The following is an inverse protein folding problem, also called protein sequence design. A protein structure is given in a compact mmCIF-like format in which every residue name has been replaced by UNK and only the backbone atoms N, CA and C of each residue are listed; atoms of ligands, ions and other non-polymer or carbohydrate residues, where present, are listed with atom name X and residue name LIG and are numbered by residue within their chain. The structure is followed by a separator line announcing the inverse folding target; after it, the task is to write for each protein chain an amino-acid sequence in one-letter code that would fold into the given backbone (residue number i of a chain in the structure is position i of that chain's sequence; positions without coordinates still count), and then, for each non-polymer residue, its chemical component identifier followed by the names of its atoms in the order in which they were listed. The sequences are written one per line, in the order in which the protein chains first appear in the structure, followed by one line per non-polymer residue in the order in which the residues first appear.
data_IF_548092323776
#
_entry.id   IF_548092323776
#
_cell.length_a   1.000
_cell.length_b   1.000
_cell.length_c   1.000
_cell.angle_alpha   90.00
_cell.angle_beta   90.00
_cell.angle_gamma   90.00
#
_symmetry.space_group_name_H-M   'P 1'
#
loop_
_entity.id
_entity.type
_entity.pdbx_description
1 polymer ?
#
# COMPACT_ATOMS: atom_id res chain seq x y z
N UNK A 1 -0.88 -1.61 -11.03
CA UNK A 1 -1.85 -2.13 -10.22
C UNK A 1 -2.83 -1.78 -9.89
N UNK A 2 -2.64 -0.41 -8.38
CA UNK A 2 -3.85 -0.34 -7.94
C UNK A 2 -4.79 0.34 -9.28
N UNK A 3 -4.74 1.10 -10.48
CA UNK A 3 -5.19 2.12 -10.99
C UNK A 3 -5.93 0.92 -12.28
N UNK A 4 -5.23 -0.25 -12.62
CA UNK A 4 -5.30 -1.31 -13.63
C UNK A 4 -6.81 -2.64 -12.94
N UNK A 5 -6.71 -2.37 -11.40
CA UNK A 5 -7.52 -2.91 -10.38
C UNK A 5 -8.96 -2.33 -10.69
N UNK A 6 -8.82 -0.64 -10.38
CA UNK A 6 -10.16 0.12 -10.41
C UNK A 6 -10.61 0.27 -11.67
N UNK A 7 -9.81 0.21 -12.89
CA UNK A 7 -10.57 0.49 -14.33
C UNK A 7 -12.01 -0.09 -14.55
N UNK A 8 -12.17 -1.06 -13.92
CA UNK A 8 -13.71 -2.02 -13.87
C UNK A 8 -14.75 -1.37 -12.73
N UNK A 9 -13.88 -0.58 -12.24
CA UNK A 9 -14.83 0.34 -11.59
C UNK A 9 -15.56 1.72 -11.81
N UNK A 10 -16.70 1.97 -11.29
CA UNK A 10 -17.56 4.06 -11.45
C UNK A 10 -16.05 4.65 -10.82
N UNK A 11 -15.68 4.32 -9.78
CA UNK A 11 -14.41 5.14 -9.50
C UNK A 11 -12.91 4.98 -10.35
N UNK A 12 -12.13 5.46 -11.16
CA UNK A 12 -11.05 5.39 -11.56
C UNK A 12 -9.82 5.89 -10.80
N UNK A 13 -8.58 4.75 -10.24
CA UNK A 13 -7.86 5.37 -9.39
C UNK A 13 -6.39 5.90 -10.67
N UNK A 14 -6.07 7.43 -10.44
CA UNK A 14 -5.03 7.85 -10.99
C UNK A 14 -3.69 7.51 -10.20
N UNK A 15 -2.77 7.38 -10.73
CA UNK A 15 -1.52 7.35 -9.22
C UNK A 15 -0.70 8.28 -9.59
N UNK A 16 0.18 8.39 -9.40
CA UNK A 16 1.49 9.55 -9.73
C UNK A 16 2.53 8.72 -7.99
N UNK A 17 3.97 9.07 -8.60
CA UNK A 17 4.60 8.37 -7.36
C UNK A 17 5.63 8.99 -7.46
N UNK A 18 6.20 8.80 -5.88
CA UNK A 18 8.09 9.39 -5.95
C UNK A 18 8.73 8.46 -4.71
N UNK A 19 9.03 7.59 -5.50
CA UNK A 19 9.87 6.24 -4.69
C UNK A 19 11.11 5.58 -5.36
N UNK A 20 11.55 5.88 -4.35
CA UNK A 20 13.29 4.94 -4.33
C UNK A 20 13.22 3.71 -3.31
N UNK A 21 13.52 2.69 -3.99
CA UNK A 21 13.83 1.36 -3.12
C UNK A 21 15.07 1.83 -1.79
N UNK A 22 14.42 1.40 -0.96
CA UNK A 22 15.27 1.26 0.54
C UNK A 22 15.43 2.64 1.23
N UNK A 23 13.97 3.50 0.74
CA UNK A 23 14.08 5.33 1.47
C UNK A 23 13.28 4.64 2.49
N UNK A 24 13.61 5.54 3.46
CA UNK A 24 12.46 6.43 4.39
C UNK A 24 11.68 7.87 4.70
N UNK A 25 10.65 7.84 5.77
CA UNK A 25 9.68 9.30 5.56
C UNK A 25 10.53 10.03 5.72
N UNK A 26 11.99 10.22 6.48
CA UNK A 26 12.73 11.29 6.44
C UNK A 26 13.35 11.74 5.60
N UNK A 27 13.92 10.68 4.46
CA UNK A 27 14.68 11.07 2.96
C UNK A 27 13.66 11.42 1.96
N UNK A 28 12.32 11.21 2.35
CA UNK A 28 10.99 11.71 1.68
C UNK A 28 10.81 13.12 1.88
N UNK A 29 10.78 13.52 3.22
CA UNK A 29 10.29 14.88 3.45
C UNK A 29 12.20 15.99 3.11
N UNK A 30 12.67 15.40 3.40
CA UNK A 30 14.34 16.31 2.78
C UNK A 30 14.35 15.97 1.21
N UNK A 31 13.81 14.94 0.17
CA UNK A 31 13.85 14.57 -0.85
C UNK A 31 15.06 14.27 -1.46
N UNK A 32 15.81 13.47 -0.52
CA UNK A 32 17.10 13.00 -0.95
C UNK A 32 17.08 11.93 -1.87
N UNK A 33 17.76 11.19 -2.63
CA UNK A 33 18.08 10.29 -3.34
C UNK A 33 17.24 10.93 -4.49
N UNK A 34 17.28 11.88 -4.75
CA UNK A 34 15.89 12.03 -5.99
C UNK A 34 14.68 12.11 -5.78
N UNK A 35 14.12 12.18 -4.64
CA UNK A 35 12.84 12.07 -4.54
C UNK A 35 11.97 13.43 -4.43
N UNK A 36 10.96 13.47 -5.18
CA UNK A 36 9.93 14.41 -5.12
C UNK A 36 8.92 14.32 -4.60
N UNK A 37 8.99 13.70 -2.93
CA UNK A 37 7.65 13.72 -2.32
C UNK A 37 7.09 15.07 -2.15
N UNK A 38 7.82 16.10 -1.53
CA UNK A 38 7.38 17.24 -0.52
C UNK A 38 6.73 17.87 -1.71
N UNK A 39 7.85 18.22 -2.93
CA UNK A 39 7.70 18.74 -4.01
C UNK A 39 6.51 18.35 -4.84
N UNK A 40 5.82 17.48 -5.21
CA UNK A 40 4.43 17.04 -5.67
C UNK A 40 3.51 17.29 -4.75
N UNK A 41 3.76 17.22 -3.18
CA UNK A 41 2.63 17.49 -2.68
C UNK A 41 1.91 18.83 -2.53
N UNK A 42 2.83 19.34 -2.79
CA UNK A 42 3.07 21.32 -2.36
C UNK A 42 2.51 21.40 -3.75
N UNK A 43 3.07 21.10 -4.76
CA UNK A 43 2.63 21.69 -6.24
C UNK A 43 1.28 20.67 -6.99
N UNK A 44 0.95 20.16 -6.73
CA UNK A 44 0.08 18.85 -6.95
C UNK A 44 -1.36 19.07 -6.23
N UNK A 45 -2.13 18.35 -7.00
CA UNK A 45 -3.52 18.89 -6.45
C UNK A 45 -3.70 17.17 -6.33
N UNK A 46 -3.86 16.49 -5.31
CA UNK A 46 -4.26 15.14 -5.33
C UNK A 46 -5.98 15.03 -4.37
N UNK A 47 -6.50 14.05 -4.10
CA UNK A 47 -7.26 13.67 -3.26
C UNK A 47 -6.82 13.02 -2.41
N UNK A 48 -6.32 12.04 -2.42
CA UNK A 48 -5.21 11.16 -1.43
C UNK A 48 -4.00 11.43 -1.47
N UNK A 49 -3.29 10.93 -0.59
CA UNK A 49 -1.85 11.07 -0.82
C UNK A 49 -1.63 9.67 0.28
N UNK A 50 -0.74 8.48 -0.29
CA UNK A 50 -0.37 7.21 0.02
C UNK A 50 0.71 7.34 0.32
N UNK A 51 1.36 6.95 1.84
CA UNK A 51 2.60 6.58 1.85
C UNK A 51 2.85 5.71 3.48
N UNK A 52 4.53 5.18 3.36
CA UNK A 52 4.97 4.29 4.16
C UNK A 52 6.09 4.34 4.71
N UNK A 53 6.68 4.02 5.78
CA UNK A 53 8.05 4.19 5.56
C UNK A 53 8.74 2.76 5.37
N UNK A 54 10.25 2.85 5.48
CA UNK A 54 11.07 1.88 5.16
C UNK A 54 10.56 0.87 6.21
N UNK A 55 10.69 -0.69 5.77
CA UNK A 55 10.05 -1.81 6.44
C UNK A 55 10.46 -2.13 8.11
N UNK A 56 11.59 -1.95 8.26
CA UNK A 56 12.07 -2.21 9.54
C UNK A 56 11.94 -0.63 10.78
N UNK A 57 11.12 0.56 9.43
CA UNK A 57 11.42 1.85 10.46
C UNK A 57 10.45 1.77 11.55
N UNK A 58 9.53 0.70 11.24
CA UNK A 58 8.08 1.10 12.92
C UNK A 58 8.82 0.20 13.77
N UNK A 59 9.48 -0.78 13.83
CA UNK A 59 10.43 -1.36 14.57
C UNK A 59 11.60 -0.80 15.13
N UNK A 60 12.71 -0.62 14.02
CA UNK A 60 13.59 0.63 14.64
C UNK A 60 14.00 1.38 15.12
N UNK A 61 12.74 2.33 14.47
CA UNK A 61 12.76 3.94 14.88
C UNK A 61 11.58 4.62 14.57
N UNK A 62 9.92 3.92 15.91
CA UNK A 62 9.16 4.31 16.03
C UNK A 62 9.03 5.85 15.97
N UNK A 63 9.93 6.40 16.48
CA UNK A 63 9.88 7.69 16.49
C UNK A 63 10.11 8.35 15.67
N UNK A 64 11.28 8.10 14.54
CA UNK A 64 11.48 8.69 13.15
C UNK A 64 10.32 8.65 12.80
N UNK A 65 9.52 7.60 12.78
CA UNK A 65 8.17 6.94 12.35
C UNK A 65 6.85 8.23 11.86
N UNK A 66 7.10 8.35 13.39
CA UNK A 66 6.00 9.46 13.91
C UNK A 66 5.91 10.85 13.61
N UNK A 67 6.90 10.98 13.46
CA UNK A 67 7.87 12.32 13.66
C UNK A 67 7.67 12.65 11.68
N UNK A 68 8.33 11.76 11.17
CA UNK A 68 8.20 12.58 9.63
C UNK A 68 6.81 11.93 9.29
N UNK A 69 6.04 11.21 9.52
CA UNK A 69 4.90 10.80 9.29
C UNK A 69 3.84 12.23 9.82
N UNK A 70 3.82 12.53 11.04
CA UNK A 70 3.51 13.88 11.37
C UNK A 70 3.25 14.87 10.11
N UNK A 71 4.58 15.48 9.94
CA UNK A 71 5.18 16.49 9.22
C UNK A 71 4.14 16.29 7.57
N UNK A 72 4.43 14.82 6.47
CA UNK A 72 3.52 14.70 6.32
C UNK A 72 2.37 14.83 6.10
N UNK A 73 1.92 14.34 6.95
CA UNK A 73 -0.15 14.57 7.46
C UNK A 73 -0.59 15.61 7.21
N UNK A 74 0.60 16.59 8.73
CA UNK A 74 0.40 18.29 8.37
C UNK A 74 0.15 18.72 6.81
N UNK A 75 1.28 18.48 6.04
CA UNK A 75 1.55 18.68 4.86
C UNK A 75 0.47 18.41 3.72
N UNK A 76 0.18 17.40 3.84
CA UNK A 76 -1.04 16.81 2.99
C UNK A 76 -2.15 17.23 3.29
N UNK A 77 -2.32 17.41 4.13
CA UNK A 77 -3.91 18.32 5.11
C UNK A 77 -3.88 19.72 4.36
N UNK A 78 -2.91 20.34 4.97
CA UNK A 78 -2.81 21.72 4.18
C UNK A 78 -3.13 22.08 2.82
N UNK A 79 -2.50 20.87 1.80
CA UNK A 79 -3.33 20.88 0.87
C UNK A 79 -4.60 20.75 0.50
N UNK A 80 -5.65 19.95 1.28
CA UNK A 80 -6.94 19.27 1.28
C UNK A 80 -6.94 18.07 1.12
N UNK A 81 -6.43 17.29 0.71
CA UNK A 81 -5.62 15.98 0.80
C UNK A 81 -5.62 15.06 1.60
N UNK A 82 -6.49 14.40 1.57
CA UNK A 82 -6.65 12.84 2.54
C UNK A 82 -5.26 11.66 2.53
N UNK A 83 -4.64 12.19 3.89
CA UNK A 83 -3.69 11.34 4.37
C UNK A 83 -3.98 9.60 4.44
N UNK A 84 -3.48 8.83 3.49
CA UNK A 84 -3.43 7.87 3.84
C UNK A 84 -2.53 7.01 4.54
N UNK A 85 -2.34 6.27 5.21
CA UNK A 85 -1.06 5.47 5.61
C UNK A 85 -1.01 3.75 5.58
N UNK A 86 0.27 3.64 4.78
CA UNK A 86 0.16 2.09 4.07
C UNK A 86 0.83 1.50 5.37
N UNK A 87 0.13 0.69 5.83
CA UNK A 87 0.52 -0.48 7.17
C UNK A 87 0.36 -1.51 6.30
N UNK A 88 2.22 -1.44 6.13
CA UNK A 88 3.26 -2.61 5.82
C UNK A 88 3.36 -4.17 6.31
N UNK A 89 3.57 -4.90 5.96
CA UNK A 89 3.55 -6.42 6.43
C UNK A 89 5.24 -6.70 7.26
N UNK A 90 5.49 -7.68 8.26
CA UNK A 90 6.80 -8.32 8.69
C UNK A 90 7.41 -8.51 7.57
N UNK A 91 8.12 -8.91 7.52
CA UNK A 91 9.65 -9.47 6.81
C UNK A 91 8.93 -11.53 7.58
N UNK A 92 9.22 -12.53 6.44
CA UNK A 92 8.86 -13.60 6.45
C UNK A 92 9.45 -14.72 7.31
N UNK A 93 10.58 -13.69 7.59
CA UNK A 93 11.47 -14.73 8.98
C UNK A 93 11.56 -14.22 9.98
N UNK A 94 10.76 -13.43 10.28
CA UNK A 94 10.17 -12.45 11.85
C UNK A 94 8.25 -11.98 11.61
N UNK A 95 7.27 -13.12 11.45
CA UNK A 95 6.06 -13.16 11.39
C UNK A 95 5.58 -12.43 13.02
N UNK A 96 6.14 -12.33 13.91
CA UNK A 96 6.01 -11.78 15.14
C UNK A 96 5.99 -10.51 15.37
N UNK A 97 6.82 -9.85 14.24
CA UNK A 97 6.98 -8.10 14.70
C UNK A 97 5.94 -7.50 13.78
N UNK A 98 4.33 -8.50 13.30
CA UNK A 98 3.70 -7.70 12.77
C UNK A 98 2.82 -6.42 13.49
N UNK A 99 3.02 -7.27 14.91
CA UNK A 99 1.80 -6.51 15.98
C UNK A 99 2.83 -5.52 16.13
N UNK A 100 3.91 -5.58 16.50
CA UNK A 100 4.97 -4.25 16.70
C UNK A 100 4.56 -3.08 15.48
N UNK A 101 4.36 -3.43 14.39
CA UNK A 101 4.27 -2.71 12.75
C UNK A 101 3.20 -2.40 12.83
N UNK A 102 2.05 -2.82 13.51
CA UNK A 102 0.77 -2.90 13.39
C UNK A 102 0.30 -1.31 14.38
N UNK A 103 1.29 -1.48 15.43
CA UNK A 103 0.67 -0.81 17.30
C UNK A 103 1.30 0.95 16.28
N UNK A 104 2.75 0.57 15.68
CA UNK A 104 3.18 1.84 15.31
C UNK A 104 2.59 2.71 14.32
N UNK A 105 2.07 2.18 13.17
CA UNK A 105 1.37 2.87 12.22
C UNK A 105 -0.12 3.04 12.68
N UNK A 106 -1.05 2.63 13.52
CA UNK A 106 -2.03 2.93 14.61
C UNK A 106 -1.79 4.01 15.06
N UNK A 107 -0.31 4.20 15.84
CA UNK A 107 -0.05 5.26 16.75
C UNK A 107 0.24 6.65 15.71
N UNK A 108 0.57 6.43 14.62
CA UNK A 108 0.53 7.48 13.69
C UNK A 108 -0.65 7.60 12.83
N UNK A 109 -1.46 6.69 12.53
CA UNK A 109 -2.58 6.92 12.30
C UNK A 109 -3.10 8.03 13.17
N UNK A 110 -3.77 7.53 14.63
CA UNK A 110 -4.30 8.29 15.41
C UNK A 110 -3.99 9.76 15.45
N UNK A 111 -2.82 9.77 16.00
CA UNK A 111 -2.00 10.95 15.79
C UNK A 111 -2.58 12.40 14.41
N UNK A 112 -2.38 11.53 13.44
CA UNK A 112 -2.84 12.14 12.47
C UNK A 112 -3.96 12.29 12.04
N UNK A 113 -5.35 12.05 12.65
CA UNK A 113 -6.28 11.79 12.31
C UNK A 113 -6.40 11.16 11.11
N UNK A 114 -5.99 10.08 10.76
CA UNK A 114 -5.26 9.71 9.06
C UNK A 114 -6.02 7.89 9.23
N UNK A 115 -6.30 8.00 7.88
CA UNK A 115 -6.38 6.46 7.56
C UNK A 115 -5.32 5.41 7.10
N UNK A 116 -5.42 4.21 8.31
CA UNK A 116 -4.70 3.02 7.80
C UNK A 116 -5.08 2.37 6.94
N UNK A 117 -4.94 2.05 6.12
CA UNK A 117 -4.63 0.88 5.23
C UNK A 117 -3.93 -0.55 5.77
N UNK A 118 -4.91 -1.30 6.13
CA UNK A 118 -4.65 -2.53 7.09
C UNK A 118 -3.79 -3.90 6.39
N UNK A 119 -2.99 -3.72 5.02
CA UNK A 119 -2.18 -4.56 4.30
C UNK A 119 -1.43 -5.32 4.98
N UNK A 120 -0.89 -5.80 6.00
CA UNK A 120 -0.14 -5.93 7.27
C UNK A 120 -1.25 -7.27 7.91
N UNK A 121 -2.24 -6.75 8.30
CA UNK A 121 -3.34 -7.49 8.47
C UNK A 121 -3.92 -8.29 7.55
N UNK A 122 -4.30 -7.95 6.57
CA UNK A 122 -4.66 -8.63 5.54
C UNK A 122 -3.14 -9.74 4.91
N UNK A 123 -2.37 -9.45 4.86
CA UNK A 123 -1.23 -10.51 4.71
C UNK A 123 -1.14 -11.62 5.81
N UNK A 124 -1.08 -11.35 6.61
CA UNK A 124 -1.33 -12.14 7.91
C UNK A 124 -2.43 -13.18 8.34
N UNK A 125 -3.46 -12.75 7.70
CA UNK A 125 -4.97 -13.28 7.51
C UNK A 125 -5.11 -14.25 6.21
N UNK A 126 -4.27 -13.88 5.23
CA UNK A 126 -4.45 -14.52 3.51
C UNK A 126 -3.37 -15.95 4.33
N UNK A 127 -1.97 -15.94 5.06
CA UNK A 127 -1.15 -17.02 4.98
C UNK A 127 -1.89 -17.47 6.40
N UNK A 128 -2.72 -17.27 7.03
CA UNK A 128 -3.76 -17.58 7.45
C UNK A 128 -4.46 -18.75 7.49
N UNK A 129 -5.47 -18.43 6.09
CA UNK A 129 -6.35 -19.22 5.39
C UNK A 129 -5.26 -20.18 4.35
N UNK A 130 -4.65 -19.52 4.22
CA UNK A 130 -3.95 -20.40 2.62
C UNK A 130 -2.02 -20.70 3.27
N UNK A 131 -1.66 -21.39 4.59
CA UNK A 131 -0.27 -21.03 4.18
C UNK A 131 0.93 -21.65 3.11
N UNK A 132 0.49 -22.08 2.60
CA UNK A 132 0.83 -21.99 1.13
C UNK A 132 1.07 -21.32 -0.06
N UNK A 133 0.44 -19.70 0.37
CA UNK A 133 0.42 -19.04 -0.65
C UNK A 133 1.47 -18.19 -0.59
N UNK A 134 2.13 -18.13 -1.80
CA UNK A 134 3.48 -17.57 -2.20
C UNK A 134 3.47 -16.09 -1.91
N UNK A 135 3.10 -15.29 -0.85
CA UNK A 135 3.12 -13.53 -0.99
C UNK A 135 4.52 -12.79 -0.59
N UNK A 136 5.40 -13.65 -0.65
CA UNK A 136 7.02 -13.15 -0.06
C UNK A 136 7.59 -13.27 -1.78
N UNK A 137 8.46 -12.52 -1.75
CA UNK A 137 9.17 -12.60 -3.13
C UNK A 137 10.62 -13.24 -2.44
N UNK A 138 11.49 -14.28 -3.20
CA UNK A 138 12.81 -15.05 -2.71
C UNK A 138 13.50 -14.63 -1.87
N UNK A 139 13.56 -12.94 -1.45
CA UNK A 139 14.35 -12.08 -0.82
C UNK A 139 13.26 -12.35 0.43
N UNK A 140 12.73 -12.83 1.21
CA UNK A 140 11.47 -12.73 2.42
C UNK A 140 11.09 -11.46 2.27
N UNK A 141 10.98 -10.39 1.92
CA UNK A 141 10.54 -8.94 2.52
C UNK A 141 9.60 -8.53 1.27
N UNK A 142 10.06 -8.53 -0.27
CA UNK A 142 9.27 -7.87 -0.90
C UNK A 142 8.54 -8.74 -1.64
N UNK A 143 7.09 -8.02 -1.98
CA UNK A 143 6.04 -8.80 -2.54
C UNK A 143 6.00 -9.55 -3.30
N UNK A 144 5.59 -10.83 -3.44
CA UNK A 144 5.19 -11.61 -5.09
C UNK A 144 4.45 -11.14 -5.45
N UNK A 145 4.15 -11.44 -6.87
CA UNK A 145 2.88 -10.95 -7.90
C UNK A 145 1.68 -11.13 -7.02
N UNK A 146 1.67 -12.07 -6.58
CA UNK A 146 0.36 -12.21 -5.33
C UNK A 146 0.03 -11.08 -4.04
N UNK A 147 1.53 -11.40 -3.67
CA UNK A 147 1.72 -10.25 -2.76
C UNK A 147 0.93 -9.14 -3.11
N UNK A 148 1.74 -8.46 -4.12
CA UNK A 148 1.44 -7.45 -4.86
C UNK A 148 0.16 -7.19 -5.59
N UNK A 149 -0.67 -8.04 -5.75
CA UNK A 149 -2.10 -8.43 -6.05
C UNK A 149 -2.73 -8.32 -4.45
N UNK A 150 -2.65 -8.93 -3.40
CA UNK A 150 -3.51 -8.18 -2.40
C UNK A 150 -3.26 -7.20 -1.68
N UNK A 151 -1.98 -6.69 -1.79
CA UNK A 151 -1.57 -5.06 -1.42
C UNK A 151 -2.52 -4.29 -2.55
N UNK A 152 -2.35 -4.11 -3.32
CA UNK A 152 -3.22 -3.38 -4.66
C UNK A 152 -4.84 -3.42 -4.39
N UNK A 153 -5.12 -4.45 -4.02
CA UNK A 153 -6.68 -5.00 -3.78
C UNK A 153 -7.30 -4.35 -2.69
N UNK A 154 -6.31 -4.18 -1.51
CA UNK A 154 -6.72 -3.30 0.18
C UNK A 154 -6.29 -2.05 -0.19
N UNK A 155 -5.83 -1.57 -1.33
CA UNK A 155 -5.64 -0.22 -1.54
C UNK A 155 -7.39 0.38 -2.39
N UNK A 156 -7.52 -0.35 -3.21
CA UNK A 156 -8.83 -0.10 -4.14
C UNK A 156 -10.24 -0.70 -3.12
N UNK A 157 -10.30 -1.10 -2.34
CA UNK A 157 -11.39 -1.47 -1.43
C UNK A 157 -11.13 -0.21 -0.46
N UNK A 158 -10.39 -0.10 0.56
CA UNK A 158 -9.71 1.19 0.82
C UNK A 158 -10.21 2.46 0.48
N UNK A 159 -9.95 2.96 -0.45
CA UNK A 159 -10.22 4.29 -1.28
C UNK A 159 -11.71 4.17 -1.83
N UNK A 160 -11.81 3.16 -2.71
CA UNK A 160 -13.27 3.22 -3.00
C UNK A 160 -14.82 2.82 -2.24
N UNK A 161 -14.21 1.74 -1.50
CA UNK A 161 -15.45 1.11 -0.57
C UNK A 161 -15.88 -0.20 -1.43
N UNK A 162 -15.21 -0.58 -2.75
CA UNK A 162 -15.65 -1.85 -3.44
C UNK A 162 -14.39 -2.48 -3.85
N UNK A 163 -14.33 -3.80 -4.31
CA UNK A 163 -14.16 -4.32 -5.09
C UNK A 163 -14.84 -4.61 -6.44
N UNK A 164 -13.75 -4.82 -7.51
CA UNK A 164 -14.84 -5.11 -8.78
C UNK A 164 -15.19 -6.84 -8.70
N UNK A 165 -16.39 -6.88 -9.39
CA UNK A 165 -17.03 -8.51 -9.27
C UNK A 165 -16.23 -9.48 -10.14
N UNK A 166 -15.54 -8.62 -11.12
CA UNK A 166 -14.84 -9.63 -11.75
C UNK A 166 -13.22 -8.97 -12.43
N UNK A 167 -12.53 -10.12 -12.25
CA UNK A 167 -10.64 -9.10 -12.26
C UNK A 167 -10.42 -10.32 -13.34
N UNK A 168 -9.17 -10.04 -14.42
CA UNK A 168 -9.12 -10.69 -14.86
C UNK A 168 -7.52 -11.38 -14.61
N UNK A 169 -7.41 -12.61 -14.54
CA UNK A 169 -6.24 -13.51 -14.10
C UNK A 169 -5.21 -13.12 -14.57
N UNK A 170 -4.98 -12.20 -15.76
CA UNK A 170 -3.64 -11.54 -16.37
C UNK A 170 -3.80 -10.39 -16.54
N UNK A 171 -2.44 -9.59 -15.56
CA UNK A 171 -2.85 -7.93 -15.89
C UNK A 171 -1.96 -7.48 -16.94
N UNK A 172 -1.39 -6.88 -18.38
CA UNK A 172 -1.10 -6.14 -19.13
C UNK A 172 -1.10 -4.30 -18.74
N UNK A 173 0.21 -4.47 -19.19
CA UNK A 173 0.26 -2.47 -19.50
C UNK A 173 0.65 -2.49 -21.19
N UNK A 174 0.12 -1.66 -21.52
CA UNK A 174 0.22 -1.07 -22.79
C UNK A 174 1.46 0.12 -22.80
N UNK A 175 2.39 0.29 -23.39
CA UNK A 175 3.23 1.41 -23.09
C UNK A 175 2.81 2.36 -24.87
N UNK A 176 3.40 3.50 -24.73
CA UNK A 176 3.32 4.37 -25.50
C UNK A 176 3.42 3.76 -27.05
N UNK A 177 3.91 2.95 -27.60
CA UNK A 177 4.49 2.49 -28.31
C UNK A 177 3.55 1.04 -29.12
N UNK A 178 2.85 0.66 -28.03
CA UNK A 178 1.12 -0.09 -28.31
C UNK A 178 2.00 -1.50 -28.12
N UNK A 179 2.94 -1.51 -27.72
CA UNK A 179 3.30 -2.78 -26.81
C UNK A 179 2.79 -3.50 -25.54
N UNK A 180 2.46 -4.73 -25.55
CA UNK A 180 2.20 -5.62 -24.58
C UNK A 180 2.99 -6.28 -23.49
N UNK A 181 3.09 -5.61 -22.30
CA UNK A 181 3.91 -6.16 -21.19
C UNK A 181 3.17 -7.15 -20.18
N UNK A 182 2.94 -8.19 -19.89
CA UNK A 182 2.50 -8.40 -18.74
C UNK A 182 3.01 -8.39 -17.17
N UNK A 183 2.21 -7.63 -16.88
CA UNK A 183 2.99 -7.22 -14.97
C UNK A 183 2.77 -8.13 -14.29
N UNK A 184 1.45 -8.95 -14.05
CA UNK A 184 0.76 -10.04 -13.63
C UNK A 184 -0.06 -11.17 -13.71
N UNK A 185 0.47 -12.37 -13.38
CA UNK A 185 -1.01 -13.32 -13.56
C UNK A 185 -1.03 -14.06 -11.69
N UNK A 186 -2.17 -14.09 -11.94
CA UNK A 186 -2.55 -14.95 -10.20
C UNK A 186 -4.14 -15.54 -11.01
N UNK A 187 -4.18 -17.08 -10.11
CA UNK A 187 -5.39 -17.64 -10.52
C UNK A 187 -6.68 -16.87 -9.89
N UNK A 188 -7.78 -17.59 -10.66
CA UNK A 188 -9.31 -17.10 -10.44
C UNK A 188 -9.47 -17.74 -8.70
N UNK A 189 -8.63 -18.90 -8.53
CA UNK A 189 -8.67 -19.00 -6.82
C UNK A 189 -7.71 -18.04 -6.05
N UNK A 190 -7.34 -17.20 -6.88
CA UNK A 190 -5.88 -16.37 -5.34
C UNK A 190 -7.03 -15.41 -5.60
N UNK A 191 -7.64 -14.84 -6.85
CA UNK A 191 -8.56 -13.82 -6.62
C UNK A 191 -9.45 -13.82 -6.25
N UNK A 192 -10.50 -14.77 -5.63
CA UNK A 192 -11.57 -14.92 -5.05
C UNK A 192 -10.77 -15.16 -3.18
N UNK A 193 -9.71 -15.53 -3.07
CA UNK A 193 -9.35 -15.57 -1.74
C UNK A 193 -8.70 -14.63 -1.13
N UNK A 194 -8.22 -13.92 -2.47
CA UNK A 194 -7.79 -12.43 -1.95
C UNK A 194 -8.65 -11.16 -1.23
N UNK A 195 -9.63 -11.51 -2.29
CA UNK A 195 -11.26 -10.97 -2.46
C UNK A 195 -11.77 -10.65 -1.05
N UNK A 196 -11.52 -12.33 -0.39
CA UNK A 196 -12.53 -12.41 0.84
C UNK A 196 -11.68 -12.34 1.76
N UNK A 197 -10.35 -11.93 2.02
CA UNK A 197 -8.89 -11.21 2.81
C UNK A 197 -9.70 -9.92 3.04
N UNK A 198 -9.41 -8.95 1.70
CA UNK A 198 -9.45 -7.86 1.95
C UNK A 198 -11.02 -7.34 2.52
N UNK A 199 -12.06 -7.92 2.06
CA UNK A 199 -13.27 -7.67 2.50
C UNK A 199 -13.76 -8.31 4.11
N UNK A 200 -12.98 -8.56 4.34
CA UNK A 200 -13.01 -9.71 5.75
C UNK A 200 -12.13 -8.08 7.01
N UNK A 201 -10.95 -7.73 6.14
CA UNK A 201 -10.08 -6.96 7.09
C UNK A 201 -10.11 -5.63 6.78
N UNK A 202 -10.44 -4.86 5.73
CA UNK A 202 -10.32 -3.51 5.20
C UNK A 202 -11.86 -2.79 4.64
N UNK A 203 -12.35 -2.30 6.02
CA UNK A 203 -13.36 -1.65 6.20
C UNK A 203 -13.45 -0.44 5.45
N UNK A 204 -14.38 0.49 4.55
CA UNK A 204 -14.00 1.51 4.26
C UNK A 204 -13.85 2.66 4.46
N UNK A 205 -12.96 3.53 4.63
CA UNK A 205 -12.78 4.79 5.40
C UNK A 205 -13.53 5.58 5.24
N UNK A 206 -14.24 6.11 6.18
CA UNK A 206 -15.33 6.95 6.68
C UNK A 206 -14.52 8.34 5.93
#
# INVERSE_FOLDING_TARGET
MVSLISDSLDTKLICTKSTVGGTNLGEHWNELKGLKSKTLIQNGSYDIVVFHDHSMRPIEAPDSLLYFGGLLCELIKSKKAIPFIYNTWSREKTPETQGAINSAYSRLAKQCGASRVSVGDCWQELLKRSPQAVLYHSDGSHPSPLGTFLVALSFVKAITGKLPSNLPTVFNYFDKDGETFRIMQVSKEEIVLCKQVVNSIINQVQ
#
